data_IF_453950003477
#
_entry.id   IF_453950003477
#
_cell.length_a   1.000
_cell.length_b   1.000
_cell.length_c   1.000
_cell.angle_alpha   90.00
_cell.angle_beta   90.00
_cell.angle_gamma   90.00
#
_symmetry.space_group_name_H-M   'P 1'
#
loop_
_entity.id
_entity.type
_entity.pdbx_description
1 polymer ?
#
# COMPACT_ATOMS: atom_id res chain seq x y z
N UNK A 1 -6.16 11.87 17.04
CA UNK A 1 -5.22 11.92 18.18
C UNK A 1 -4.38 13.25 18.44
N UNK A 2 -3.57 13.63 19.59
CA UNK A 2 -3.24 14.73 19.97
C UNK A 2 -1.81 15.15 18.90
N UNK A 3 -1.23 13.59 18.03
CA UNK A 3 -0.15 13.96 16.95
C UNK A 3 -1.13 14.71 16.02
N UNK A 4 -1.95 15.01 15.51
CA UNK A 4 -2.57 16.05 14.52
C UNK A 4 -2.25 17.05 14.67
N UNK A 5 -1.94 17.99 16.03
CA UNK A 5 -1.42 18.76 16.40
C UNK A 5 -0.09 19.51 15.66
N UNK A 6 0.60 18.55 15.64
CA UNK A 6 1.94 18.45 15.19
C UNK A 6 2.00 19.05 13.89
N UNK A 7 1.62 18.24 12.95
CA UNK A 7 2.19 19.21 11.53
C UNK A 7 1.76 20.32 11.90
N UNK A 8 0.35 21.00 11.81
CA UNK A 8 0.29 22.32 11.21
C UNK A 8 0.88 23.30 12.30
N UNK A 9 1.43 22.62 13.21
CA UNK A 9 2.51 23.89 14.44
C UNK A 9 1.24 24.15 15.19
N UNK A 10 0.53 23.72 15.63
CA UNK A 10 -0.53 24.44 16.47
C UNK A 10 0.00 25.39 17.83
N UNK A 11 -0.11 26.66 17.80
CA UNK A 11 0.79 27.96 18.85
C UNK A 11 0.50 27.08 20.39
N UNK A 12 -0.65 26.29 20.66
CA UNK A 12 -0.71 25.82 21.85
C UNK A 12 0.35 24.98 22.05
N UNK A 13 0.43 23.91 21.39
CA UNK A 13 1.15 22.86 21.52
C UNK A 13 2.85 23.35 21.35
N UNK A 14 3.00 24.25 20.02
CA UNK A 14 4.47 24.61 19.89
C UNK A 14 4.92 25.66 21.54
N UNK A 15 4.23 26.17 22.54
CA UNK A 15 4.23 27.15 23.51
C UNK A 15 4.83 25.76 24.82
N UNK A 16 4.17 24.68 24.61
CA UNK A 16 4.00 23.65 25.71
C UNK A 16 4.91 22.43 25.08
N UNK A 17 5.83 22.35 24.43
CA UNK A 17 6.43 21.42 23.95
C UNK A 17 7.32 20.45 24.64
N UNK A 18 7.67 21.46 25.66
CA UNK A 18 8.62 20.64 26.86
C UNK A 18 7.97 19.91 27.80
N UNK A 19 6.46 20.36 28.13
CA UNK A 19 5.54 18.95 28.83
C UNK A 19 5.42 18.20 27.84
N UNK A 20 4.82 18.58 26.63
CA UNK A 20 4.62 17.41 25.76
C UNK A 20 5.44 16.34 25.57
N UNK A 21 6.85 16.59 25.18
CA UNK A 21 7.72 15.85 25.44
C UNK A 21 7.78 15.30 26.86
N UNK A 22 8.04 15.53 28.24
CA UNK A 22 8.07 14.82 29.27
C UNK A 22 6.66 13.99 29.28
N UNK A 23 5.42 14.45 29.09
CA UNK A 23 4.33 13.26 28.61
C UNK A 23 4.69 12.32 28.31
N UNK A 24 5.10 12.60 26.61
CA UNK A 24 5.41 11.50 25.34
C UNK A 24 6.63 10.26 26.31
N UNK A 25 7.48 10.82 27.23
CA UNK A 25 8.29 9.90 27.62
C UNK A 25 8.13 8.92 28.91
N UNK A 26 7.00 9.77 29.81
CA UNK A 26 6.10 8.95 30.47
C UNK A 26 5.35 7.65 29.50
N UNK A 27 4.88 7.64 28.59
CA UNK A 27 4.19 6.81 27.84
C UNK A 27 5.28 5.95 27.13
N UNK A 28 6.19 6.28 27.06
CA UNK A 28 7.40 5.28 26.65
C UNK A 28 7.98 4.09 26.35
N UNK A 29 7.31 3.58 27.89
CA UNK A 29 7.37 2.05 28.01
C UNK A 29 5.79 1.57 27.94
N UNK A 30 5.08 2.08 27.89
CA UNK A 30 3.80 1.86 27.88
C UNK A 30 3.51 0.19 27.33
N UNK A 31 2.94 -0.52 28.00
CA UNK A 31 2.33 -1.70 27.80
C UNK A 31 1.52 -2.30 26.19
N UNK A 32 1.03 -1.04 26.00
CA UNK A 32 0.17 -1.23 25.28
C UNK A 32 0.91 -0.83 23.78
N UNK A 33 0.96 -1.47 22.55
CA UNK A 33 1.41 -1.49 21.55
C UNK A 33 1.06 -0.27 20.65
N UNK A 34 -0.32 0.01 20.77
CA UNK A 34 -0.63 1.11 19.98
C UNK A 34 -0.27 2.37 20.74
N UNK A 35 -0.14 2.54 21.93
CA UNK A 35 0.47 3.75 22.34
C UNK A 35 1.43 4.24 22.40
N UNK A 36 2.34 3.09 22.67
CA UNK A 36 4.00 2.98 21.49
C UNK A 36 4.00 3.66 20.10
N UNK A 37 3.41 2.73 19.34
CA UNK A 37 3.20 3.43 17.87
C UNK A 37 2.95 4.88 18.04
N UNK A 38 1.97 5.23 18.62
CA UNK A 38 1.82 6.97 18.61
C UNK A 38 2.78 7.71 18.91
N UNK A 39 3.55 7.08 20.37
CA UNK A 39 4.78 7.83 20.87
C UNK A 39 6.01 7.98 20.00
N UNK A 40 5.73 6.98 18.81
CA UNK A 40 7.48 6.67 17.82
C UNK A 40 6.56 7.66 17.00
N UNK A 41 5.66 7.77 16.11
CA UNK A 41 5.00 8.87 15.08
C UNK A 41 5.04 9.99 15.68
N UNK A 42 4.62 10.75 17.31
CA UNK A 42 4.97 11.90 17.52
C UNK A 42 5.91 12.18 17.68
N UNK A 43 7.51 11.35 17.93
CA UNK A 43 8.82 11.85 18.05
C UNK A 43 9.37 12.19 16.13
N UNK A 44 8.75 11.49 15.48
CA UNK A 44 9.09 11.42 14.13
C UNK A 44 8.85 12.63 13.76
N UNK A 45 7.11 13.03 13.81
CA UNK A 45 6.86 14.35 13.50
C UNK A 45 7.45 15.35 14.05
N UNK A 46 7.83 15.46 14.88
CA UNK A 46 8.01 16.26 16.01
C UNK A 46 10.11 16.60 15.62
N UNK A 47 10.61 15.54 15.38
CA UNK A 47 11.75 15.69 14.43
C UNK A 47 11.68 16.58 13.01
N UNK A 48 10.89 16.23 12.22
CA UNK A 48 10.32 16.89 11.09
C UNK A 48 9.74 18.42 11.36
N UNK A 49 9.38 18.62 12.05
CA UNK A 49 8.72 20.57 12.54
C UNK A 49 9.54 21.03 13.18
N UNK A 50 10.22 20.67 13.94
CA UNK A 50 11.03 21.26 15.16
C UNK A 50 11.92 20.41 16.02
N UNK A 51 13.01 20.08 15.07
CA UNK A 51 13.91 19.31 15.75
C UNK A 51 15.22 20.01 16.65
N UNK A 52 14.76 21.50 16.34
CA UNK A 52 15.53 22.41 17.13
C UNK A 52 15.50 22.47 19.01
N UNK A 53 14.64 22.32 19.26
CA UNK A 53 13.56 21.84 20.74
C UNK A 53 13.99 20.36 21.06
N UNK A 54 14.74 19.61 19.98
CA UNK A 54 14.66 18.26 20.37
C UNK A 54 16.14 17.93 21.21
N UNK A 55 16.87 18.99 20.44
CA UNK A 55 18.52 18.48 20.74
C UNK A 55 18.89 18.92 22.03
N UNK A 56 18.14 18.94 23.04
CA UNK A 56 18.66 18.62 24.25
C UNK A 56 18.49 17.36 24.81
N UNK A 57 17.49 16.66 24.11
CA UNK A 57 16.48 15.00 24.55
C UNK A 57 17.08 14.20 23.43
N UNK A 58 17.64 14.83 22.70
CA UNK A 58 18.46 13.90 21.32
C UNK A 58 18.64 12.65 21.61
N UNK A 59 19.80 12.54 22.46
CA UNK A 59 20.34 11.40 23.12
C UNK A 59 19.21 10.22 23.76
N UNK A 60 18.27 11.10 24.41
CA UNK A 60 17.33 9.97 25.12
C UNK A 60 16.66 9.49 23.75
N UNK A 61 15.81 10.25 22.91
CA UNK A 61 15.24 9.75 21.83
C UNK A 61 15.74 9.04 21.14
N UNK A 62 17.41 9.49 20.82
CA UNK A 62 17.87 7.82 20.02
C UNK A 62 18.29 7.10 20.59
N UNK A 63 18.49 6.51 21.45
CA UNK A 63 18.63 5.16 22.67
C UNK A 63 17.01 4.89 22.77
N UNK A 64 16.02 5.38 22.60
CA UNK A 64 15.10 4.82 22.75
C UNK A 64 14.23 4.57 21.48
N UNK A 65 14.39 5.14 20.23
CA UNK A 65 14.37 5.03 19.31
C UNK A 65 15.06 3.05 18.30
N UNK A 66 16.22 3.53 19.40
CA UNK A 66 17.44 2.40 19.13
C UNK A 66 16.68 1.18 19.49
N UNK A 67 16.10 0.94 20.71
CA UNK A 67 15.37 0.13 21.45
C UNK A 67 14.06 -0.29 20.67
N UNK A 68 13.16 0.52 20.12
CA UNK A 68 11.90 0.41 18.98
C UNK A 68 11.84 -0.13 18.17
N UNK A 69 12.91 0.00 17.10
CA UNK A 69 13.40 -0.58 16.22
C UNK A 69 13.70 -1.64 16.01
N UNK A 70 13.57 -2.34 17.45
CA UNK A 70 13.87 -4.10 17.55
C UNK A 70 12.43 -4.52 18.43
N UNK A 71 11.35 -3.67 18.50
CA UNK A 71 10.03 -3.98 19.16
C UNK A 71 9.59 -5.43 18.59
N UNK A 72 9.35 -5.99 19.60
CA UNK A 72 8.15 -7.66 18.74
C UNK A 72 7.40 -7.11 17.93
N UNK A 73 6.33 -6.31 18.29
CA UNK A 73 5.63 -5.65 17.45
C UNK A 73 5.85 -4.73 16.17
N UNK A 74 5.95 -5.63 15.23
CA UNK A 74 6.01 -4.74 13.68
C UNK A 74 6.07 -3.34 13.12
N UNK A 75 4.59 -3.03 14.03
CA UNK A 75 4.19 -1.59 13.93
C UNK A 75 4.67 -0.84 14.84
N UNK A 76 5.15 -1.22 15.62
CA UNK A 76 6.15 -0.43 16.74
C UNK A 76 7.13 -0.28 15.89
N UNK A 77 7.84 -1.27 15.75
CA UNK A 77 9.29 -1.39 14.90
C UNK A 77 9.84 -0.41 13.56
N UNK A 78 8.04 -0.73 12.75
CA UNK A 78 7.76 0.40 11.22
C UNK A 78 7.91 1.69 11.67
N UNK A 79 7.53 1.84 13.05
CA UNK A 79 6.89 4.00 13.29
C UNK A 79 8.38 4.36 13.84
N UNK A 80 9.61 3.06 14.16
CA UNK A 80 10.04 3.57 14.89
C UNK A 80 11.84 3.59 13.82
N UNK A 81 11.64 3.25 12.99
CA UNK A 81 12.33 2.99 11.73
C UNK A 81 12.41 4.02 10.81
N UNK A 82 10.78 5.08 10.65
CA UNK A 82 10.87 6.37 10.36
C UNK A 82 11.83 7.34 10.61
N UNK A 83 11.99 7.33 12.00
CA UNK A 83 12.73 8.41 12.62
C UNK A 83 14.14 8.13 11.83
N UNK A 84 14.96 7.18 11.65
CA UNK A 84 16.06 7.40 10.71
C UNK A 84 16.10 8.06 9.95
N UNK A 85 15.15 7.99 8.92
CA UNK A 85 14.79 8.39 7.34
C UNK A 85 14.52 9.96 7.86
N UNK A 86 13.87 10.18 8.85
CA UNK A 86 13.42 11.65 9.53
C UNK A 86 14.81 12.55 10.07
N UNK A 87 15.33 12.12 10.82
CA UNK A 87 16.65 12.36 11.10
C UNK A 87 17.64 12.48 9.81
N UNK A 88 17.96 11.84 9.27
CA UNK A 88 18.72 11.29 8.12
C UNK A 88 18.60 12.79 7.10
N UNK A 89 17.53 13.32 7.14
CA UNK A 89 17.59 14.56 5.96
C UNK A 89 17.44 16.14 6.65
N UNK A 90 18.14 16.04 8.30
CA UNK A 90 18.38 17.00 8.81
C UNK A 90 20.08 17.37 8.79
N UNK A 91 20.10 18.56 9.15
CA UNK A 91 21.49 18.80 8.83
C UNK A 91 22.35 18.48 10.73
N UNK A 92 21.82 18.14 11.16
CA UNK A 92 22.55 17.57 12.56
C UNK A 92 22.83 16.49 12.40
N UNK A 93 22.10 15.46 11.57
CA UNK A 93 22.39 14.21 11.35
C UNK A 93 23.67 13.72 11.80
N UNK A 94 24.97 13.85 11.12
CA UNK A 94 26.05 13.18 11.47
C UNK A 94 26.19 13.48 12.80
N UNK A 95 26.76 14.94 13.59
CA UNK A 95 27.37 14.91 14.65
C UNK A 95 26.31 14.21 15.85
N UNK A 96 24.73 13.83 15.51
CA UNK A 96 24.23 13.17 16.39
C UNK A 96 24.28 11.83 16.34
N UNK A 97 24.36 11.25 15.45
CA UNK A 97 23.83 9.62 15.03
C UNK A 97 25.67 9.22 15.12
N UNK A 98 26.99 9.71 14.62
CA UNK A 98 28.00 8.96 14.87
C UNK A 98 28.33 8.31 15.76
N UNK A 99 27.87 8.70 17.19
CA UNK A 99 28.42 7.97 18.07
C UNK A 99 27.55 6.44 17.89
N UNK A 100 26.30 6.40 17.90
CA UNK A 100 25.16 5.19 17.71
C UNK A 100 25.49 4.41 16.41
N UNK A 101 25.95 4.80 15.25
CA UNK A 101 26.08 4.05 13.81
C UNK A 101 26.34 2.49 13.93
N UNK A 102 27.81 2.53 15.14
CA UNK A 102 27.88 0.52 15.23
C UNK A 102 26.65 -0.01 15.54
N UNK A 103 26.38 0.37 16.66
CA UNK A 103 24.81 -0.08 16.83
C UNK A 103 23.42 -0.27 16.05
N UNK A 104 22.89 1.24 15.06
CA UNK A 104 22.19 1.27 14.53
C UNK A 104 22.34 0.26 13.30
N UNK A 105 23.79 0.51 12.08
CA UNK A 105 23.50 -0.25 11.50
C UNK A 105 23.38 -1.93 11.38
N UNK A 106 23.43 -2.64 12.21
CA UNK A 106 23.46 -4.17 12.22
C UNK A 106 21.77 -4.46 12.83
N UNK A 107 20.99 -3.35 13.22
CA UNK A 107 19.78 -3.35 13.73
C UNK A 107 19.05 -3.24 11.88
N UNK A 108 19.12 -1.79 11.41
CA UNK A 108 18.57 -1.48 9.95
C UNK A 108 18.90 -2.78 8.91
N UNK A 109 20.35 -3.36 8.78
CA UNK A 109 20.77 -4.83 7.99
C UNK A 109 19.80 -5.87 8.23
N UNK A 110 19.57 -5.76 9.61
CA UNK A 110 18.58 -7.41 10.02
C UNK A 110 17.47 -6.87 9.82
N UNK A 111 16.85 -5.47 9.95
CA UNK A 111 15.08 -5.25 9.32
C UNK A 111 14.95 -5.44 8.12
N UNK A 112 15.80 -5.50 7.31
CA UNK A 112 15.95 -5.71 5.66
C UNK A 112 15.64 -6.67 5.19
N UNK A 113 15.50 -7.72 6.06
CA UNK A 113 15.61 -9.13 5.70
C UNK A 113 13.99 -9.47 5.41
N UNK A 114 13.71 -10.06 4.85
CA UNK A 114 12.33 -10.46 4.14
C UNK A 114 11.98 -11.49 5.41
N UNK A 115 10.44 -11.45 5.77
CA UNK A 115 9.51 -12.09 6.32
C UNK A 115 9.59 -13.49 5.94
N UNK A 116 9.30 -14.49 6.58
CA UNK A 116 8.90 -16.10 6.03
C UNK A 116 7.80 -15.98 5.15
N UNK A 117 6.62 -15.09 5.50
CA UNK A 117 5.79 -14.94 4.88
C UNK A 117 5.99 -13.71 3.30
N UNK A 118 6.66 -12.92 3.94
CA UNK A 118 7.02 -12.40 2.08
C UNK A 118 7.60 -13.02 1.62
N UNK A 119 8.56 -14.03 2.03
CA UNK A 119 9.22 -15.09 1.38
C UNK A 119 8.26 -15.90 0.28
N UNK A 120 7.14 -16.32 1.04
CA UNK A 120 6.22 -17.39 0.59
C UNK A 120 5.45 -16.60 -0.73
N UNK A 121 5.03 -15.47 -0.14
CA UNK A 121 4.07 -14.71 -1.33
C UNK A 121 5.27 -14.21 -2.50
N UNK A 122 6.84 -13.87 -2.20
CA UNK A 122 7.22 -14.20 -3.31
C UNK A 122 7.56 -14.95 -4.56
N UNK A 123 7.44 -16.10 -3.51
CA UNK A 123 7.90 -17.33 -4.61
C UNK A 123 6.78 -18.18 -4.98
N UNK A 124 5.42 -17.29 -4.85
CA UNK A 124 4.02 -17.60 -5.08
C UNK A 124 3.32 -17.03 -6.71
N UNK A 125 4.81 -15.74 -6.70
CA UNK A 125 4.64 -14.75 -7.82
C UNK A 125 5.88 -14.97 -8.94
N UNK A 126 6.69 -15.85 -8.51
CA UNK A 126 7.90 -15.95 -9.16
C UNK A 126 7.37 -17.45 -10.09
N UNK A 127 6.70 -18.41 -9.09
CA UNK A 127 6.41 -19.48 -10.15
C UNK A 127 5.22 -19.16 -11.10
N UNK A 128 4.70 -17.98 -11.54
CA UNK A 128 3.79 -17.33 -12.28
C UNK A 128 4.96 -17.49 -13.57
N UNK A 129 4.58 -18.71 -14.19
CA UNK A 129 5.29 -19.25 -15.47
C UNK A 129 4.43 -18.48 -16.53
N UNK A 130 4.75 -17.22 -16.73
CA UNK A 130 4.21 -16.64 -17.83
C UNK A 130 4.84 -16.77 -19.37
N UNK A 131 5.88 -17.78 -19.10
CA UNK A 131 6.05 -18.13 -20.27
C UNK A 131 6.01 -19.96 -20.89
N UNK A 132 5.07 -20.64 -19.56
CA UNK A 132 4.15 -21.78 -19.87
C UNK A 132 2.36 -21.64 -20.22
N UNK A 133 1.43 -22.26 -21.57
CA UNK A 133 0.30 -21.73 -21.17
C UNK A 133 -0.41 -22.67 -20.63
N UNK A 134 -1.12 -22.17 -19.99
CA UNK A 134 -2.39 -22.52 -19.26
C UNK A 134 -2.73 -23.93 -19.51
N UNK A 135 -2.77 -24.89 -18.27
CA UNK A 135 -3.48 -26.03 -18.64
C UNK A 135 -4.96 -26.02 -18.73
N UNK A 136 -5.97 -26.61 -19.36
CA UNK A 136 -7.20 -26.71 -19.71
C UNK A 136 -7.14 -27.02 -18.31
N UNK A 137 -7.47 -27.46 -17.11
CA UNK A 137 -8.00 -27.86 -15.82
C UNK A 137 -7.54 -26.37 -15.13
N UNK A 138 -7.20 -25.35 -15.67
CA UNK A 138 -6.54 -23.57 -14.82
C UNK A 138 -7.83 -22.70 -15.43
N UNK A 139 -8.75 -22.82 -16.72
CA UNK A 139 -9.54 -21.76 -17.26
C UNK A 139 -10.69 -22.08 -16.72
N UNK A 140 -10.99 -21.35 -16.01
CA UNK A 140 -12.39 -21.15 -15.32
C UNK A 140 -13.48 -21.01 -16.36
N UNK A 141 -14.79 -22.06 -16.28
CA UNK A 141 -15.84 -22.18 -16.96
C UNK A 141 -16.69 -21.19 -17.60
N UNK A 142 -16.46 -20.24 -18.45
CA UNK A 142 -17.46 -19.24 -18.87
C UNK A 142 -18.74 -19.52 -19.52
N UNK A 143 -19.53 -19.10 -18.93
CA UNK A 143 -21.08 -18.92 -19.68
C UNK A 143 -21.55 -17.90 -20.02
N UNK A 144 -21.45 -17.51 -21.43
CA UNK A 144 -21.83 -17.00 -22.18
C UNK A 144 -23.07 -16.61 -21.45
N UNK A 145 -23.49 -15.18 -21.46
CA UNK A 145 -24.64 -14.37 -21.31
C UNK A 145 -25.38 -14.14 -22.67
N UNK A 146 -26.00 -14.41 -23.06
CA UNK A 146 -27.16 -14.08 -23.86
C UNK A 146 -27.27 -12.21 -24.09
N UNK A 147 -26.79 -11.56 -24.39
CA UNK A 147 -27.17 -10.06 -24.86
C UNK A 147 -28.55 -10.40 -25.04
N UNK A 148 -29.80 -10.00 -24.77
CA UNK A 148 -30.84 -9.46 -25.02
C UNK A 148 -30.59 -8.33 -25.76
N UNK A 149 -30.81 -8.57 -27.13
CA UNK A 149 -30.74 -7.21 -27.62
C UNK A 149 -32.05 -6.74 -27.40
N UNK A 150 -31.83 -4.83 -26.84
CA UNK A 150 -32.91 -4.24 -27.04
C UNK A 150 -33.11 -3.95 -27.85
N UNK A 151 -34.25 -4.07 -28.89
CA UNK A 151 -34.96 -4.10 -30.41
C UNK A 151 -35.44 -2.36 -30.05
N UNK A 152 -34.31 -1.23 -30.35
CA UNK A 152 -34.68 -0.10 -30.58
C UNK A 152 -35.91 -0.11 -30.90
N UNK A 153 -37.42 0.38 -31.49
CA UNK A 153 -38.40 0.24 -32.00
C UNK A 153 -38.37 2.02 -31.61
N UNK A 154 -37.93 2.36 -32.92
CA UNK A 154 -38.41 3.77 -33.01
C UNK A 154 -39.91 3.33 -34.16
N UNK A 155 -41.10 3.78 -33.27
CA UNK A 155 -42.10 4.16 -34.32
C UNK A 155 -43.13 4.73 -33.20
N UNK A 156 -43.62 5.81 -32.97
CA UNK A 156 -44.37 7.05 -32.33
C UNK A 156 -45.29 6.62 -30.90
N UNK A 157 -45.49 7.62 -30.24
CA UNK A 157 -46.60 8.26 -29.45
C UNK A 157 -47.36 7.20 -28.52
N UNK A 158 -47.18 7.56 -26.98
CA UNK A 158 -47.94 7.63 -26.49
C UNK A 158 -47.70 7.50 -24.64
N UNK A 159 -47.87 8.97 -23.97
CA UNK A 159 -47.84 9.12 -22.66
C UNK A 159 -48.46 7.69 -21.59
N UNK A 160 -47.48 7.51 -20.62
CA UNK A 160 -47.94 7.07 -19.36
C UNK A 160 -46.68 6.92 -18.20
N UNK A 161 -46.73 7.91 -16.69
CA UNK A 161 -45.74 6.92 -16.00
C UNK A 161 -45.96 5.78 -15.41
N UNK A 162 -44.68 5.28 -14.87
CA UNK A 162 -44.91 3.91 -13.85
C UNK A 162 -43.82 3.31 -13.62
N UNK A 163 -43.54 3.76 -12.33
CA UNK A 163 -42.11 2.54 -11.55
C UNK A 163 -41.34 1.17 -11.73
N UNK A 164 -40.20 1.52 -11.13
CA UNK A 164 -39.13 0.64 -10.38
C UNK A 164 -40.43 -0.98 -10.75
N UNK A 165 -39.21 -2.00 -10.92
CA UNK A 165 -39.45 -3.08 -9.98
C UNK A 165 -38.37 -4.29 -10.69
N UNK A 166 -37.52 -4.22 -9.23
CA UNK A 166 -36.76 -5.21 -9.64
C UNK A 166 -37.31 -6.84 -9.20
N UNK A 167 -36.69 -7.69 -9.84
CA UNK A 167 -36.81 -9.10 -9.60
C UNK A 167 -35.98 -10.38 -10.53
N UNK A 168 -35.26 -10.47 -8.97
CA UNK A 168 -34.47 -11.86 -8.44
C UNK A 168 -34.70 -12.87 -9.86
N UNK A 169 -33.23 -13.41 -9.75
CA UNK A 169 -32.52 -14.02 -10.11
C UNK A 169 -33.64 -15.52 -9.06
N UNK A 170 -33.71 -16.62 -10.16
CA UNK A 170 -34.36 -18.02 -10.18
C UNK A 170 -34.09 -19.01 -11.17
N UNK A 171 -33.00 -19.32 -11.58
CA UNK A 171 -32.50 -20.97 -12.14
C UNK A 171 -31.84 -21.63 -11.08
N UNK A 172 -31.91 -23.02 -11.17
CA UNK A 172 -32.44 -23.88 -11.59
C UNK A 172 -31.63 -24.81 -12.70
N UNK A 173 -31.29 -25.70 -12.14
CA UNK A 173 -30.33 -27.13 -13.17
C UNK A 173 -31.26 -27.17 -14.05
N UNK A 174 -31.11 -27.72 -15.19
CA UNK A 174 -31.12 -28.61 -15.91
C UNK A 174 -29.68 -29.15 -17.44
N UNK A 175 -29.25 -30.32 -17.08
CA UNK A 175 -29.09 -30.97 -18.01
C UNK A 175 -29.64 -31.52 -18.91
N UNK A 176 -29.04 -31.52 -20.03
CA UNK A 176 -29.70 -32.17 -21.49
C UNK A 176 -28.22 -32.71 -22.27
N UNK A 177 -27.71 -33.86 -22.83
CA UNK A 177 -27.14 -34.50 -23.63
C UNK A 177 -27.99 -34.70 -24.78
N UNK A 178 -27.60 -34.57 -26.20
CA UNK A 178 -27.81 -34.84 -27.52
C UNK A 178 -26.74 -34.97 -28.48
N UNK A 179 -26.07 -36.02 -29.01
CA UNK A 179 -24.98 -36.25 -30.11
C UNK A 179 -26.22 -36.66 -30.94
N UNK A 180 -25.83 -35.87 -32.17
CA UNK A 180 -26.11 -36.02 -33.32
C UNK A 180 -25.39 -35.87 -34.65
N UNK A 181 -25.05 -36.19 -35.48
CA UNK A 181 -23.80 -36.35 -36.45
C UNK A 181 -24.13 -35.75 -37.99
N UNK A 182 -23.39 -35.30 -38.60
CA UNK A 182 -23.37 -35.26 -40.45
C UNK A 182 -23.23 -34.03 -41.29
N UNK A 183 -22.31 -33.91 -41.65
CA UNK A 183 -21.48 -32.87 -43.23
C UNK A 183 -22.95 -32.12 -43.58
N UNK A 184 -22.91 -30.95 -43.61
CA UNK A 184 -22.27 -29.97 -45.35
C UNK A 184 -21.77 -29.13 -45.20
N UNK A 185 -20.87 -28.62 -46.34
CA UNK A 185 -20.46 -26.93 -46.62
C UNK A 185 -21.43 -26.42 -46.81
N UNK A 186 -20.82 -24.60 -46.65
CA UNK A 186 -20.66 -23.98 -47.22
C UNK A 186 -20.33 -22.74 -46.53
N UNK A 187 -19.82 -22.08 -47.14
CA UNK A 187 -18.36 -20.97 -47.26
C UNK A 187 -19.35 -19.33 -47.43
N UNK A 188 -19.06 -18.56 -45.63
CA UNK A 188 -19.28 -17.33 -46.27
C UNK A 188 -18.38 -16.72 -44.90
N UNK A 189 -16.96 -16.33 -45.34
CA UNK A 189 -16.13 -15.38 -44.69
C UNK A 189 -16.96 -13.93 -44.50
N UNK A 190 -16.95 -13.11 -43.51
CA UNK A 190 -17.47 -12.01 -43.55
C UNK A 190 -16.78 -11.65 -42.66
N UNK A 191 -15.76 -10.55 -42.34
CA UNK A 191 -14.59 -10.20 -41.57
C UNK A 191 -15.39 -9.27 -40.79
N UNK A 192 -15.48 -9.92 -39.55
CA UNK A 192 -15.45 -9.32 -38.42
C UNK A 192 -14.28 -8.12 -38.03
N UNK A 193 -15.10 -7.00 -38.11
CA UNK A 193 -14.87 -5.52 -37.71
C UNK A 193 -14.60 -5.52 -35.98
N UNK A 194 -13.10 -5.75 -35.74
CA UNK A 194 -12.66 -5.88 -34.34
C UNK A 194 -12.97 -4.39 -34.03
N UNK A 195 -14.10 -3.92 -33.48
CA UNK A 195 -14.17 -2.73 -32.69
C UNK A 195 -13.80 -2.85 -31.27
N UNK A 196 -12.36 -2.81 -30.94
CA UNK A 196 -11.67 -2.46 -30.01
C UNK A 196 -12.19 -1.48 -29.16
N UNK A 197 -12.96 -1.56 -28.00
CA UNK A 197 -13.37 -1.02 -27.14
C UNK A 197 -12.87 -1.46 -25.34
N UNK A 198 -11.29 -1.24 -25.50
CA UNK A 198 -10.86 -1.28 -24.24
C UNK A 198 -11.21 0.26 -23.28
N UNK A 199 -12.26 0.07 -22.68
CA UNK A 199 -13.20 1.11 -21.52
C UNK A 199 -12.38 0.78 -20.15
N UNK A 200 -10.94 0.91 -20.18
CA UNK A 200 -9.96 0.71 -19.27
C UNK A 200 -9.83 2.09 -18.03
N UNK A 201 -11.01 2.59 -17.55
CA UNK A 201 -10.85 3.40 -16.54
C UNK A 201 -9.93 3.16 -15.52
N UNK A 202 -8.77 3.53 -15.48
CA UNK A 202 -7.89 3.47 -13.61
C UNK A 202 -7.39 4.74 -14.14
N UNK A 203 -8.35 5.45 -13.37
CA UNK A 203 -7.94 6.62 -11.80
C UNK A 203 -7.05 5.89 -11.05
N UNK A 204 -5.57 5.94 -10.75
CA UNK A 204 -4.95 5.35 -9.57
C UNK A 204 -3.76 6.17 -9.49
N UNK A 205 -3.70 7.47 -9.09
CA UNK A 205 -3.26 7.96 -8.35
C UNK A 205 -1.69 7.76 -8.47
N UNK A 206 -0.61 7.70 -9.01
CA UNK A 206 0.87 7.14 -9.32
C UNK A 206 1.33 8.15 -8.44
N UNK A 207 2.18 8.45 -7.03
CA UNK A 207 2.98 9.41 -6.10
C UNK A 207 4.40 9.02 -6.99
N UNK A 208 5.42 9.96 -6.86
CA UNK A 208 6.46 9.75 -7.32
C UNK A 208 7.19 9.96 -6.00
N UNK A 209 7.41 8.75 -5.76
CA UNK A 209 8.69 8.57 -4.52
C UNK A 209 9.69 7.55 -4.83
N UNK A 210 10.02 6.99 -6.46
CA UNK A 210 11.09 6.48 -5.89
C UNK A 210 12.29 7.47 -7.63
N UNK A 211 13.26 8.22 -6.85
CA UNK A 211 14.12 8.84 -7.61
C UNK A 211 15.04 9.16 -6.44
N UNK A 212 15.30 8.93 -4.98
CA UNK A 212 16.19 8.99 -4.29
C UNK A 212 17.19 7.99 -3.78
N UNK A 213 17.49 7.51 -4.16
CA UNK A 213 18.58 6.31 -4.05
C UNK A 213 19.17 6.17 -5.20
N UNK A 214 19.87 7.25 -5.69
CA UNK A 214 21.46 6.89 -6.26
C UNK A 214 22.59 8.05 -5.68
N UNK A 215 22.93 6.81 -5.07
CA UNK A 215 24.41 6.78 -4.25
C UNK A 215 25.16 7.27 -5.61
N UNK A 216 25.87 8.47 -5.68
CA UNK A 216 27.05 8.73 -6.59
C UNK A 216 28.28 8.52 -5.96
N UNK A 217 28.80 7.30 -5.85
CA UNK A 217 30.12 6.94 -5.71
C UNK A 217 30.91 7.06 -6.15
N UNK A 218 31.36 8.54 -7.45
CA UNK A 218 32.02 8.44 -7.74
C UNK A 218 32.73 10.27 -7.64
N UNK A 219 34.48 10.23 -6.97
CA UNK A 219 34.83 11.22 -6.84
C UNK A 219 35.31 11.85 -5.66
N UNK A 220 36.04 11.50 -4.66
CA UNK A 220 37.56 12.73 -5.07
C UNK A 220 38.51 11.98 -3.91
N UNK A 221 39.43 11.64 -5.04
CA UNK A 221 41.30 11.50 -4.53
C UNK A 221 41.36 13.20 -4.39
N UNK A 222 41.94 13.00 -3.01
CA UNK A 222 43.09 13.32 -2.30
C UNK A 222 43.59 13.73 -0.74
#
# INVERSE_FOLDING_TARGET
CVNEFITPRASALMTNIDLFLENLFQLANDTDSDVRKHVCRALVMLVEVRIERLIPHMQQIIEYMLLKSQDGDDGVALEACEFWLMIADQPICREVLQPYLDKLLPILCKNMKYSDMDIITLQGDVDQNDGEPDGLEDIRPRFHRARRRQHTQNLSDSNGNGELNNATDTNNNSTTTTISSTNQADQHLQDGQDDDDDDDNDEGSGTEISSRFSFDLKQKNF
#
